data_IF_454002535214
#
_entry.id   IF_454002535214
#
_cell.length_a   1.000
_cell.length_b   1.000
_cell.length_c   1.000
_cell.angle_alpha   90.00
_cell.angle_beta   90.00
_cell.angle_gamma   90.00
#
_symmetry.space_group_name_H-M   'P 1'
#
loop_
_entity.id
_entity.type
_entity.pdbx_description
1 polymer ?
#
# COMPACT_ATOMS: atom_id res chain seq x y z
N UNK A 1 -4.60 7.30 8.76
CA UNK A 1 -4.71 5.80 9.27
C UNK A 1 -3.02 5.21 9.84
N UNK A 2 -3.55 4.40 10.81
CA UNK A 2 -2.42 3.86 10.89
C UNK A 2 -2.01 2.23 10.42
N UNK A 3 -0.66 1.97 10.34
CA UNK A 3 -0.26 0.53 9.75
C UNK A 3 -0.68 -0.78 10.86
N UNK A 4 -1.28 -0.17 12.08
CA UNK A 4 -2.07 -1.23 12.15
C UNK A 4 -3.60 -1.89 12.10
N UNK A 5 -4.31 -0.57 11.83
CA UNK A 5 -5.88 -0.19 11.39
C UNK A 5 -5.71 -0.85 9.73
N UNK A 6 -4.43 -0.84 8.74
CA UNK A 6 -4.22 -1.20 7.60
C UNK A 6 -4.19 -2.81 7.69
N UNK A 7 -3.13 -3.31 8.52
CA UNK A 7 -2.74 -4.27 8.78
C UNK A 7 -4.32 -5.84 8.60
N UNK A 8 -4.74 -4.64 9.75
CA UNK A 8 -6.40 -5.44 9.96
C UNK A 8 -7.52 -5.55 8.86
N UNK A 9 -7.54 -4.14 8.14
CA UNK A 9 -8.40 -4.39 6.71
C UNK A 9 -8.01 -4.82 5.84
N UNK A 10 -6.49 -5.41 5.25
CA UNK A 10 -5.42 -5.57 4.53
C UNK A 10 -5.36 -7.45 4.90
N UNK A 11 -5.07 -7.75 5.87
CA UNK A 11 -4.55 -8.73 6.42
C UNK A 11 -2.81 -8.86 6.36
N UNK A 12 -2.15 -8.04 5.52
CA UNK A 12 -1.03 -7.95 5.07
C UNK A 12 -0.09 -7.31 6.18
N UNK A 13 1.18 -8.04 6.18
CA UNK A 13 2.04 -7.90 6.96
C UNK A 13 2.74 -6.29 7.34
N UNK A 14 2.81 -5.88 8.66
CA UNK A 14 3.00 -4.47 9.00
C UNK A 14 4.18 -4.07 8.33
N UNK A 15 5.71 -5.16 8.40
CA UNK A 15 6.93 -4.60 7.83
C UNK A 15 6.88 -4.55 5.85
N UNK A 16 5.30 -5.07 5.77
CA UNK A 16 5.23 -5.06 3.84
C UNK A 16 4.61 -3.74 3.95
N UNK A 17 3.56 -3.28 4.70
CA UNK A 17 2.90 -1.84 4.40
C UNK A 17 4.00 -1.06 5.00
N UNK A 18 4.53 -0.83 5.96
CA UNK A 18 5.95 0.11 6.13
C UNK A 18 6.79 0.32 4.81
N UNK A 19 7.09 -0.60 4.32
CA UNK A 19 8.00 -0.71 3.46
C UNK A 19 6.92 0.19 1.94
N UNK A 20 6.01 -0.11 1.77
CA UNK A 20 4.85 -0.17 0.84
C UNK A 20 4.90 2.24 1.10
N UNK A 21 4.53 2.05 2.40
CA UNK A 21 4.81 3.38 3.06
C UNK A 21 5.91 4.68 2.30
N UNK A 22 6.94 3.69 2.30
CA UNK A 22 8.27 4.02 1.87
C UNK A 22 8.80 4.63 0.64
N UNK A 23 7.49 3.91 -0.29
CA UNK A 23 8.38 3.55 -1.94
C UNK A 23 9.32 2.57 -1.63
N UNK A 24 9.27 1.49 -0.91
CA UNK A 24 10.64 0.94 -1.23
C UNK A 24 9.92 -0.49 -2.21
N UNK A 25 8.98 -0.24 -2.20
CA UNK A 25 7.85 -1.64 -3.10
C UNK A 25 7.41 -0.90 -4.61
N UNK A 26 8.43 -0.68 -5.66
CA UNK A 26 8.16 -0.23 -6.86
C UNK A 26 6.98 -1.15 -7.91
N UNK A 27 7.48 -2.82 -7.30
CA UNK A 27 6.10 -3.87 -7.84
C UNK A 27 5.70 -4.46 -6.76
N UNK A 28 4.84 -4.03 -6.25
CA UNK A 28 3.46 -4.41 -5.40
C UNK A 28 3.02 -5.33 -6.52
N UNK A 29 2.91 -6.67 -5.59
CA UNK A 29 2.12 -7.33 -7.14
C UNK A 29 0.85 -6.99 -7.03
N UNK A 30 -0.05 -6.64 -7.96
CA UNK A 30 -0.99 -5.77 -8.74
C UNK A 30 -2.50 -5.79 -7.51
N UNK A 31 -2.63 -7.01 -7.45
CA UNK A 31 -3.65 -7.68 -5.96
C UNK A 31 -3.09 -7.03 -4.81
N UNK A 32 -2.08 -7.16 -4.56
CA UNK A 32 -1.92 -6.44 -3.16
C UNK A 32 -2.19 -5.11 -3.04
N UNK A 33 -1.61 -4.24 -4.15
CA UNK A 33 -1.94 -2.93 -4.67
C UNK A 33 -3.15 -2.15 -4.51
N UNK A 34 -4.08 -3.25 -5.26
CA UNK A 34 -5.70 -3.44 -5.35
C UNK A 34 -6.22 -3.34 -3.62
N UNK A 35 -5.72 -4.37 -2.94
CA UNK A 35 -6.55 -5.04 -1.56
C UNK A 35 -6.14 -3.62 -0.52
N UNK A 36 -5.20 -2.69 -0.78
CA UNK A 36 -4.53 -1.70 -0.08
C UNK A 36 -5.44 -0.49 -0.33
N UNK A 37 -5.80 -0.40 -1.87
CA UNK A 37 -6.31 1.02 -2.39
C UNK A 37 -7.32 1.19 -2.36
N UNK A 38 -8.10 0.14 -2.15
CA UNK A 38 -9.78 -0.74 -1.85
C UNK A 38 -9.63 -0.04 -0.24
N UNK A 39 -8.64 -0.76 0.81
CA UNK A 39 -8.73 -0.28 1.86
C UNK A 39 -8.51 0.82 2.56
N UNK A 40 -7.91 1.60 1.40
CA UNK A 40 -7.67 3.44 1.71
C UNK A 40 -8.41 4.00 0.54
N UNK A 41 -9.74 3.67 -0.11
CA UNK A 41 -10.28 4.34 -0.68
C UNK A 41 -9.53 5.04 -1.88
N UNK A 42 -8.59 4.62 -2.08
CA UNK A 42 -7.73 5.68 -3.47
C UNK A 42 -7.32 4.51 -4.54
N UNK A 43 -7.25 5.11 -5.49
CA UNK A 43 -6.96 4.75 -7.02
C UNK A 43 -5.45 3.70 -6.83
N UNK A 44 -5.32 2.36 -7.21
CA UNK A 44 -4.20 1.72 -7.57
C UNK A 44 -2.95 2.48 -7.97
N UNK A 45 -3.19 3.48 -8.79
CA UNK A 45 -2.13 4.23 -9.58
C UNK A 45 -1.45 4.95 -8.53
N UNK A 46 -2.66 5.60 -7.82
CA UNK A 46 -2.18 6.79 -6.11
C UNK A 46 -0.96 6.27 -5.14
N UNK A 47 -1.30 4.94 -5.08
CA UNK A 47 -0.29 4.04 -4.33
C UNK A 47 1.79 3.67 -4.90
N UNK A 48 1.23 3.45 -6.41
CA UNK A 48 2.43 3.56 -7.29
C UNK A 48 3.21 4.49 -8.24
N UNK A 49 2.56 5.48 -7.65
CA UNK A 49 3.23 7.06 -8.13
C UNK A 49 4.70 7.18 -7.68
N UNK A 50 5.39 6.67 -8.45
CA UNK A 50 6.88 7.48 -8.30
C UNK A 50 6.76 8.70 -8.45
N UNK A 51 7.20 9.11 -6.82
CA UNK A 51 7.46 10.95 -6.84
C UNK A 51 8.23 11.34 -8.01
N UNK A 52 7.62 11.80 -8.88
CA UNK A 52 8.28 13.04 -10.16
C UNK A 52 8.81 14.56 -9.31
N UNK A 53 9.77 14.05 -9.07
CA UNK A 53 10.74 15.33 -8.35
C UNK A 53 11.00 15.76 -9.93
#
# INVERSE_FOLDING_TARGET
MSLRTLQQLTGLDRGYLSRMERGLICRSADHRVRTIADALQVKPAAITQEEKT
#
